data_IF_311283671182
#
_entry.id   IF_311283671182
#
_cell.length_a   1.000
_cell.length_b   1.000
_cell.length_c   1.000
_cell.angle_alpha   90.00
_cell.angle_beta   90.00
_cell.angle_gamma   90.00
#
_symmetry.space_group_name_H-M   'P 1'
#
loop_
_entity.id
_entity.type
_entity.pdbx_description
1 polymer ?
#
# COMPACT_ATOMS: atom_id res chain seq x y z
N UNK A 1 -1.23 3.70 -10.41
CA UNK A 1 0.13 3.57 -10.32
C UNK A 1 0.80 3.29 -8.70
N UNK A 2 1.94 2.98 -9.33
CA UNK A 2 1.93 2.09 -7.81
C UNK A 2 3.66 2.91 -7.18
N UNK A 3 3.37 3.09 -6.15
CA UNK A 3 4.76 3.45 -5.71
C UNK A 3 5.60 2.43 -4.29
N UNK A 4 6.73 2.79 -4.31
CA UNK A 4 7.46 1.50 -3.96
C UNK A 4 8.92 2.40 -3.19
N UNK A 5 9.48 1.76 -2.66
CA UNK A 5 10.73 2.02 -2.03
C UNK A 5 11.23 1.32 -2.09
N UNK A 6 12.62 1.00 -2.80
CA UNK A 6 13.77 -0.03 -3.03
C UNK A 6 14.66 0.24 -2.51
N UNK A 7 16.17 -0.65 -1.76
CA UNK A 7 17.11 -0.23 -1.13
C UNK A 7 18.11 -0.62 -2.71
N UNK A 8 18.78 0.64 -2.87
CA UNK A 8 20.10 0.28 -3.72
C UNK A 8 21.81 -0.13 -2.50
N UNK A 9 22.02 -0.94 -2.80
CA UNK A 9 23.29 -1.04 -2.01
C UNK A 9 24.07 -0.37 -3.37
N UNK A 10 24.82 0.63 -2.46
CA UNK A 10 26.14 1.04 -3.27
C UNK A 10 27.48 1.52 -1.79
N UNK A 11 28.38 0.51 -1.77
CA UNK A 11 29.59 1.21 -1.66
C UNK A 11 30.51 2.31 -1.90
N UNK A 12 29.95 3.06 -1.44
CA UNK A 12 30.67 4.76 -2.35
C UNK A 12 30.79 5.83 -1.15
N UNK A 13 31.30 6.60 -1.75
CA UNK A 13 31.71 8.10 -0.71
C UNK A 13 30.98 8.90 -1.48
N UNK A 14 29.84 8.92 -1.97
CA UNK A 14 28.66 9.82 -3.03
C UNK A 14 27.97 9.90 -2.31
N UNK A 15 27.51 11.79 -1.86
CA UNK A 15 26.48 12.02 -1.18
C UNK A 15 25.30 11.25 -0.82
N UNK A 16 24.99 11.76 0.01
CA UNK A 16 23.88 11.14 0.74
C UNK A 16 23.69 9.03 0.60
N UNK A 17 24.68 8.31 0.07
CA UNK A 17 25.15 7.15 0.82
C UNK A 17 24.86 6.97 2.25
N UNK A 18 24.43 6.33 2.62
CA UNK A 18 24.21 6.14 4.47
C UNK A 18 23.58 4.25 4.76
N UNK A 19 24.01 4.31 5.66
CA UNK A 19 23.56 2.49 6.07
C UNK A 19 21.86 2.43 5.88
N UNK A 20 21.62 1.15 5.38
CA UNK A 20 20.10 0.91 5.30
C UNK A 20 19.63 0.14 6.04
N UNK A 21 18.13 0.27 6.60
CA UNK A 21 17.48 -0.44 7.54
C UNK A 21 17.72 -2.31 7.02
N UNK A 22 18.23 -2.47 6.04
CA UNK A 22 18.68 -3.79 5.55
C UNK A 22 19.96 -4.24 5.80
N UNK A 23 21.06 -3.53 6.82
CA UNK A 23 22.53 -3.63 7.30
C UNK A 23 23.39 -3.55 6.10
N UNK A 24 22.70 -2.75 4.54
CA UNK A 24 23.52 -2.81 3.84
C UNK A 24 24.25 -0.92 3.92
N UNK A 25 24.47 -0.63 2.42
CA UNK A 25 25.01 1.16 2.71
C UNK A 25 24.57 1.32 1.49
N UNK A 26 23.82 2.58 1.01
CA UNK A 26 23.91 2.75 -0.46
C UNK A 26 22.62 4.02 -0.05
N UNK A 27 21.53 3.80 -0.67
CA UNK A 27 20.28 4.81 -0.98
C UNK A 27 19.27 4.03 -1.04
N UNK A 28 18.09 4.63 -0.60
CA UNK A 28 16.59 4.44 -0.21
C UNK A 28 15.44 5.11 -1.34
N UNK A 29 15.69 4.88 -2.56
CA UNK A 29 14.83 5.72 -3.69
C UNK A 29 13.31 5.33 -3.06
N UNK A 30 12.56 6.19 -3.38
CA UNK A 30 11.05 6.26 -3.63
C UNK A 30 11.03 6.45 -5.11
N UNK A 31 10.24 5.50 -5.73
CA UNK A 31 10.16 5.11 -7.04
C UNK A 31 8.37 5.40 -7.90
N UNK A 32 7.73 5.60 -8.55
CA UNK A 32 6.29 5.50 -9.13
C UNK A 32 6.30 5.02 -10.46
N UNK A 33 5.65 4.11 -10.41
CA UNK A 33 5.56 3.24 -11.75
C UNK A 33 3.70 3.49 -12.40
N UNK A 34 3.66 3.36 -13.94
CA UNK A 34 2.52 3.96 -14.36
C UNK A 34 2.08 2.54 -14.38
N UNK A 35 0.97 1.33 -13.80
CA UNK A 35 0.80 -0.08 -14.29
C UNK A 35 -0.50 -0.05 -15.68
N UNK A 36 -0.08 -0.57 -16.89
CA UNK A 36 -1.16 -0.95 -18.02
C UNK A 36 -1.84 -1.41 -18.27
N UNK A 37 -2.13 -2.37 -16.83
CA UNK A 37 -3.02 -3.47 -16.58
C UNK A 37 -2.46 -4.75 -17.13
N UNK A 38 -3.08 -5.68 -17.37
CA UNK A 38 -2.86 -6.84 -17.49
C UNK A 38 -2.00 -7.40 -18.59
N UNK A 39 -1.71 -6.46 -19.65
CA UNK A 39 -1.02 -6.98 -20.72
C UNK A 39 0.32 -5.95 -21.13
N UNK A 40 0.34 -5.23 -19.75
CA UNK A 40 1.04 -4.19 -20.11
C UNK A 40 2.22 -4.60 -18.78
N UNK A 41 3.53 -4.21 -19.14
CA UNK A 41 4.49 -3.62 -17.95
C UNK A 41 4.42 -2.46 -17.59
N UNK A 42 5.12 -2.10 -16.21
CA UNK A 42 5.15 -1.17 -15.39
C UNK A 42 6.08 -0.11 -15.78
N UNK A 43 5.34 0.95 -16.24
CA UNK A 43 6.39 2.36 -16.36
C UNK A 43 6.90 3.13 -15.17
N UNK A 44 8.49 3.05 -15.49
CA UNK A 44 9.30 4.14 -14.26
C UNK A 44 8.72 5.63 -14.80
N UNK A 45 8.15 6.42 -14.10
CA UNK A 45 7.34 7.74 -14.35
C UNK A 45 8.24 8.53 -13.21
N UNK A 46 8.37 7.96 -12.36
CA UNK A 46 9.62 9.32 -10.94
C UNK A 46 9.94 8.73 -9.82
N UNK A 47 11.72 9.12 -9.71
CA UNK A 47 12.08 8.64 -9.57
C UNK A 47 12.63 9.69 -8.05
N UNK A 48 12.36 9.58 -6.59
CA UNK A 48 13.15 10.37 -5.68
C UNK A 48 14.77 9.97 -5.01
N UNK A 49 15.56 10.21 -5.41
CA UNK A 49 16.39 9.65 -4.70
C UNK A 49 16.34 10.10 -3.20
N UNK A 50 17.01 9.13 -2.29
CA UNK A 50 17.15 9.41 -1.03
C UNK A 50 17.99 8.86 0.22
N UNK A 51 18.32 9.33 0.90
CA UNK A 51 19.41 8.71 1.92
C UNK A 51 19.37 7.42 1.76
N UNK A 52 20.31 6.25 2.04
CA UNK A 52 19.80 5.05 2.82
C UNK A 52 19.29 4.52 3.87
N UNK A 53 19.35 5.81 5.12
CA UNK A 53 18.44 5.70 6.23
C UNK A 53 17.59 6.28 6.01
N UNK A 54 17.03 7.15 4.96
CA UNK A 54 15.62 7.78 4.46
C UNK A 54 14.47 6.53 5.12
N UNK A 55 13.44 7.60 5.93
CA UNK A 55 12.08 6.86 6.14
C UNK A 55 10.94 6.30 5.36
N UNK A 56 10.79 4.97 6.00
CA UNK A 56 9.85 4.78 5.08
C UNK A 56 8.10 5.15 4.19
N UNK A 57 8.12 5.80 5.70
CA UNK A 57 6.78 6.30 6.02
C UNK A 57 6.75 7.65 5.77
N UNK A 58 7.30 8.40 4.84
CA UNK A 58 7.49 10.06 5.15
C UNK A 58 6.28 10.45 3.94
N UNK A 59 5.84 10.87 4.50
CA UNK A 59 4.40 11.44 3.90
C UNK A 59 4.68 12.53 2.84
N UNK A 60 5.25 14.25 3.02
CA UNK A 60 5.79 14.47 2.11
C UNK A 60 6.63 14.15 1.00
N UNK A 61 7.53 13.16 1.07
CA UNK A 61 7.95 12.13 -0.03
C UNK A 61 6.95 11.37 -1.02
N UNK A 62 6.32 10.89 -0.24
CA UNK A 62 4.85 10.50 -1.40
C UNK A 62 4.30 11.54 -2.06
N UNK A 63 3.83 12.78 -1.29
CA UNK A 63 3.16 13.90 -1.87
C UNK A 63 4.51 14.06 -2.89
N UNK A 64 5.23 14.29 -2.94
CA UNK A 64 6.07 15.11 -3.93
C UNK A 64 6.51 13.79 -5.16
N UNK A 65 6.62 12.50 -5.09
CA UNK A 65 6.82 12.00 -6.02
C UNK A 65 5.59 11.70 -7.12
N UNK A 66 4.31 11.63 -6.22
CA UNK A 66 2.79 11.97 -6.67
C UNK A 66 2.42 13.18 -7.42
N UNK A 67 3.39 13.58 -7.29
CA UNK A 67 2.83 15.43 -7.98
C UNK A 67 3.91 15.28 -9.25
N UNK A 68 4.86 15.02 -10.07
CA UNK A 68 5.95 14.34 -10.36
C UNK A 68 5.30 13.74 -11.29
N UNK A 69 4.47 12.42 -11.17
CA UNK A 69 3.65 11.91 -11.77
C UNK A 69 2.82 12.71 -12.61
N UNK A 70 1.79 13.45 -11.63
CA UNK A 70 0.65 14.19 -11.79
C UNK A 70 1.17 15.18 -12.83
N UNK A 71 2.38 15.42 -13.25
CA UNK A 71 2.88 16.63 -14.05
C UNK A 71 2.89 15.69 -15.40
N UNK A 72 2.98 14.66 -15.22
CA UNK A 72 3.74 13.91 -16.58
C UNK A 72 2.76 13.07 -17.28
N UNK A 73 1.63 12.30 -16.50
CA UNK A 73 0.46 11.73 -16.85
C UNK A 73 -1.11 12.70 -17.16
N UNK A 74 -1.36 13.01 -18.49
CA UNK A 74 -2.54 13.66 -19.15
C UNK A 74 -4.01 12.73 -18.42
N UNK A 75 -3.93 12.48 -17.48
CA UNK A 75 -5.44 11.55 -16.73
C UNK A 75 -6.10 12.32 -16.07
N UNK A 76 -7.17 12.47 -16.06
CA UNK A 76 -8.53 12.86 -14.91
C UNK A 76 -7.86 12.55 -13.71
N UNK A 77 -7.92 13.31 -12.81
CA UNK A 77 -7.98 12.78 -11.06
C UNK A 77 -8.63 11.84 -10.90
N UNK A 78 -9.88 11.61 -11.50
CA UNK A 78 -11.12 10.52 -10.97
C UNK A 78 -10.38 9.21 -11.39
N UNK A 79 -9.69 8.97 -12.66
CA UNK A 79 -9.31 7.69 -13.42
C UNK A 79 -7.70 7.27 -12.39
N UNK A 80 -6.99 8.05 -11.97
CA UNK A 80 -5.92 7.74 -11.11
C UNK A 80 -6.16 7.06 -9.96
N UNK A 81 -5.63 5.82 -9.74
CA UNK A 81 -5.42 4.81 -8.46
C UNK A 81 -4.01 4.75 -7.89
N UNK A 82 -4.08 5.27 -6.81
CA UNK A 82 -2.26 5.55 -6.15
C UNK A 82 -2.92 4.04 -5.32
N UNK A 83 -1.51 3.38 -5.32
CA UNK A 83 -1.59 2.52 -4.52
C UNK A 83 0.11 2.20 -3.84
N UNK A 84 -0.01 2.03 -3.01
CA UNK A 84 1.37 1.84 -2.38
C UNK A 84 1.33 0.74 -0.70
N UNK A 85 2.16 0.15 -0.73
CA UNK A 85 2.74 -0.53 0.80
C UNK A 85 2.05 0.05 1.80
N UNK A 86 2.17 -0.22 3.05
CA UNK A 86 1.81 0.33 4.70
C UNK A 86 2.75 1.67 4.32
N UNK A 87 3.88 1.67 3.80
CA UNK A 87 4.67 3.18 3.89
C UNK A 87 3.67 3.93 3.69
N UNK A 88 2.89 3.61 2.62
CA UNK A 88 2.43 5.58 2.22
C UNK A 88 0.76 5.26 3.29
N UNK A 89 1.00 4.46 4.26
CA UNK A 89 -0.63 4.55 4.73
C UNK A 89 -0.57 5.54 6.00
N UNK A 90 -0.04 6.96 5.73
CA UNK A 90 -0.25 7.87 6.92
C UNK A 90 -1.41 9.34 6.46
N UNK A 91 -1.87 9.57 7.59
CA UNK A 91 -2.73 10.77 7.56
C UNK A 91 -2.41 11.85 6.63
N UNK A 92 -1.45 12.01 6.42
CA UNK A 92 -1.01 13.39 5.89
C UNK A 92 -0.86 13.01 4.12
N UNK A 93 -0.38 12.17 3.95
CA UNK A 93 -0.32 11.30 2.04
C UNK A 93 -1.96 10.91 2.18
N UNK A 94 -3.02 10.49 2.78
CA UNK A 94 -4.55 9.97 2.18
C UNK A 94 -5.34 11.07 2.43
N UNK A 95 -4.53 12.02 3.21
CA UNK A 95 -5.69 13.62 3.21
C UNK A 95 -5.23 14.59 1.82
N UNK A 96 -3.71 14.35 1.24
CA UNK A 96 -3.65 14.71 0.32
C UNK A 96 -4.11 13.74 -0.87
N UNK A 97 -4.20 12.72 -1.23
CA UNK A 97 -4.96 12.04 -2.13
C UNK A 97 -6.49 12.31 -2.14
N UNK A 98 -7.02 12.24 -1.34
CA UNK A 98 -8.08 12.99 -0.65
C UNK A 98 -8.39 14.17 -1.40
N UNK A 99 -8.04 15.05 -0.83
CA UNK A 99 -8.01 16.50 -0.86
C UNK A 99 -8.20 16.57 -2.49
N UNK A 100 -7.31 16.14 -3.45
CA UNK A 100 -6.44 15.80 -4.95
C UNK A 100 -7.70 15.27 -5.48
N UNK A 101 -8.75 14.49 -4.91
CA UNK A 101 -10.03 13.82 -5.62
C UNK A 101 -9.43 12.52 -6.38
N UNK A 102 -8.25 11.88 -5.84
CA UNK A 102 -7.32 11.21 -6.77
C UNK A 102 -8.16 9.30 -5.65
N UNK A 103 -8.27 8.35 -6.34
CA UNK A 103 -8.48 6.90 -5.69
C UNK A 103 -6.92 6.85 -5.02
N UNK A 104 -7.39 5.81 -4.31
CA UNK A 104 -5.66 4.92 -3.86
C UNK A 104 -6.59 3.42 -3.36
N UNK A 105 -5.25 2.93 -2.82
CA UNK A 105 -5.85 1.54 -2.53
C UNK A 105 -4.11 1.19 -1.79
N UNK A 106 -4.10 1.75 -0.57
CA UNK A 106 -2.94 1.81 0.56
C UNK A 106 -2.84 0.41 1.21
N UNK A 107 -2.09 0.16 1.75
CA UNK A 107 -1.46 -1.15 3.04
C UNK A 107 -1.51 -0.07 4.08
N UNK A 108 -2.86 -1.33 4.40
CA UNK A 108 -3.44 -0.52 6.15
C UNK A 108 -2.51 -1.58 7.17
N UNK A 109 -2.12 -0.64 8.39
CA UNK A 109 -1.26 -1.46 9.70
C UNK A 109 -2.14 -2.09 10.35
N UNK A 110 -2.42 -2.98 10.38
CA UNK A 110 -3.23 -4.00 11.80
C UNK A 110 -2.73 -3.76 13.38
N UNK A 111 -3.78 -3.02 13.67
CA UNK A 111 -3.66 -2.95 15.10
C UNK A 111 -3.80 -3.86 15.82
N UNK A 112 -3.42 -4.32 17.17
CA UNK A 112 -4.36 -5.57 18.03
C UNK A 112 -5.72 -5.36 18.06
N UNK A 113 -6.08 -4.20 18.51
CA UNK A 113 -7.60 -4.03 18.19
C UNK A 113 -8.22 -4.29 17.11
N UNK A 114 -7.64 -4.13 15.91
CA UNK A 114 -8.14 -4.27 14.46
C UNK A 114 -8.10 -5.58 14.41
N UNK A 115 -7.01 -6.64 14.53
CA UNK A 115 -6.66 -8.16 14.79
C UNK A 115 -7.93 -8.63 15.50
N UNK A 116 -8.45 -8.39 17.21
CA UNK A 116 -9.29 -8.33 17.58
C UNK A 116 -10.86 -8.75 16.75
N UNK A 117 -10.83 -7.16 16.06
CA UNK A 117 -12.19 -7.32 15.01
C UNK A 117 -12.58 -7.79 14.07
N UNK A 118 -11.49 -8.38 13.55
CA UNK A 118 -11.12 -9.32 12.76
C UNK A 118 -11.87 -10.90 13.06
N UNK A 119 -11.25 -11.38 13.90
CA UNK A 119 -11.27 -13.00 15.15
C UNK A 119 -13.20 -12.52 15.38
N UNK A 120 -13.90 -11.44 15.10
CA UNK A 120 -15.36 -11.55 15.30
C UNK A 120 -16.21 -11.32 14.22
N UNK A 121 -15.59 -11.45 13.31
CA UNK A 121 -16.27 -11.42 11.60
C UNK A 121 -17.01 -12.66 11.75
N UNK A 122 -18.31 -12.73 10.81
CA UNK A 122 -19.25 -13.70 10.93
C UNK A 122 -18.49 -14.14 9.76
N UNK A 123 -18.52 -15.56 9.35
CA UNK A 123 -18.19 -16.30 8.62
C UNK A 123 -18.65 -16.14 7.23
N UNK A 124 -20.03 -15.69 6.84
CA UNK A 124 -20.56 -15.00 5.84
C UNK A 124 -20.33 -13.79 5.20
N UNK A 125 -19.91 -12.76 6.12
CA UNK A 125 -19.07 -11.73 5.24
C UNK A 125 -18.00 -11.72 4.43
N UNK A 126 -17.35 -12.92 5.06
CA UNK A 126 -16.10 -13.56 3.77
C UNK A 126 -16.55 -13.67 2.46
N UNK A 127 -16.08 -13.17 1.44
CA UNK A 127 -16.49 -13.11 0.36
C UNK A 127 -14.80 -13.85 -1.00
N UNK A 128 -14.73 -14.55 -1.69
CA UNK A 128 -13.76 -14.82 -2.34
C UNK A 128 -12.61 -13.30 -2.60
N UNK A 129 -11.45 -13.79 -2.61
CA UNK A 129 -10.76 -12.69 -3.29
C UNK A 129 -10.78 -12.88 -4.72
N UNK A 130 -10.37 -11.98 -5.70
CA UNK A 130 -9.67 -12.14 -7.19
C UNK A 130 -8.60 -11.58 -7.30
N UNK A 131 -7.38 -12.21 -8.43
CA UNK A 131 -6.78 -12.10 -9.04
C UNK A 131 -6.82 -10.70 -10.01
N UNK A 132 -5.63 -10.48 -10.67
CA UNK A 132 -5.89 -9.35 -11.52
C UNK A 132 -7.10 -9.82 -12.96
N UNK A 133 -6.63 -11.01 -13.18
CA UNK A 133 -7.47 -11.82 -14.01
C UNK A 133 -9.11 -11.87 -14.20
N UNK A 134 -9.44 -11.76 -12.86
CA UNK A 134 -10.74 -11.75 -12.67
C UNK A 134 -10.89 -13.13 -12.33
N UNK A 135 -10.08 -14.00 -11.99
CA UNK A 135 -9.99 -15.32 -11.31
C UNK A 135 -10.34 -15.50 -9.77
N UNK A 136 -10.81 -16.18 -9.22
CA UNK A 136 -11.14 -16.47 -7.78
C UNK A 136 -9.61 -16.96 -7.14
N UNK A 137 -9.09 -16.03 -6.24
CA UNK A 137 -7.75 -16.37 -5.92
C UNK A 137 -7.81 -17.36 -4.77
N UNK A 138 -7.05 -18.62 -4.81
CA UNK A 138 -7.37 -20.20 -4.36
C UNK A 138 -6.89 -19.59 -3.14
N UNK A 139 -7.48 -19.82 -1.83
CA UNK A 139 -7.07 -20.09 -0.41
C UNK A 139 -7.14 -18.68 0.13
N UNK A 140 -7.71 -17.53 -0.67
CA UNK A 140 -8.14 -16.00 -0.18
C UNK A 140 -9.19 -15.54 -0.42
N UNK A 141 -9.56 -14.40 0.71
CA UNK A 141 -11.05 -14.04 1.25
C UNK A 141 -11.16 -12.44 1.48
N UNK A 142 -12.04 -11.88 1.20
CA UNK A 142 -11.93 -10.26 1.73
C UNK A 142 -12.61 -10.20 2.53
N UNK A 143 -12.73 -9.22 3.43
CA UNK A 143 -14.21 -8.54 3.85
C UNK A 143 -13.86 -7.06 4.40
N UNK A 144 -15.06 -6.65 4.54
CA UNK A 144 -14.94 -5.16 5.55
C UNK A 144 -14.71 -5.03 6.87
N UNK A 145 -14.04 -3.72 6.96
CA UNK A 145 -13.60 -3.67 8.30
C UNK A 145 -13.89 -2.10 8.90
N UNK A 146 -14.29 -1.27 7.89
CA UNK A 146 -14.75 0.08 8.10
C UNK A 146 -15.38 0.38 9.40
N UNK A 147 -16.76 -0.19 9.37
CA UNK A 147 -17.20 0.14 10.30
C UNK A 147 -17.18 -0.44 11.79
N UNK A 148 -16.28 -0.92 11.73
CA UNK A 148 -15.56 -2.04 13.08
C UNK A 148 -14.46 -1.23 13.53
N UNK A 149 -13.57 -0.72 13.23
CA UNK A 149 -12.51 0.31 13.02
C UNK A 149 -13.00 1.94 13.65
N UNK A 150 -12.18 2.43 14.37
CA UNK A 150 -12.49 4.07 14.52
C UNK A 150 -11.34 4.50 13.46
N UNK A 151 -12.17 5.53 12.47
CA UNK A 151 -11.83 5.89 11.27
C UNK A 151 -11.73 7.55 11.24
N UNK A 152 -12.48 8.15 12.27
CA UNK A 152 -12.20 9.31 12.74
C UNK A 152 -11.44 10.42 12.42
N UNK A 153 -10.16 9.58 12.69
CA UNK A 153 -8.71 10.71 12.27
C UNK A 153 -8.54 10.86 11.06
N UNK A 154 -9.05 9.83 10.18
CA UNK A 154 -8.46 9.17 8.81
C UNK A 154 -9.35 10.24 7.80
N UNK A 155 -9.17 10.48 6.20
CA UNK A 155 -10.02 10.77 5.18
C UNK A 155 -11.80 10.24 5.18
N UNK A 156 -12.59 11.62 5.19
CA UNK A 156 -13.90 11.09 5.21
C UNK A 156 -14.01 10.25 3.65
N UNK A 157 -14.71 9.15 3.90
CA UNK A 157 -15.13 7.94 2.78
C UNK A 157 -13.93 6.85 2.94
N UNK A 158 -13.02 6.92 3.75
CA UNK A 158 -11.95 5.63 3.66
C UNK A 158 -12.63 4.86 3.93
N UNK A 159 -12.02 3.55 3.60
CA UNK A 159 -12.56 2.64 3.88
C UNK A 159 -11.32 1.74 4.10
N UNK A 160 -11.63 0.50 4.79
CA UNK A 160 -10.34 -0.35 5.46
C UNK A 160 -11.13 -1.84 4.83
N UNK A 161 -10.41 -2.37 3.97
CA UNK A 161 -10.77 -4.02 3.70
C UNK A 161 -9.55 -4.89 4.48
N UNK A 162 -10.21 -5.73 4.84
CA UNK A 162 -9.38 -7.23 5.11
C UNK A 162 -8.87 -8.29 3.97
N UNK A 163 -7.72 -8.32 3.77
CA UNK A 163 -7.97 -9.92 3.06
C UNK A 163 -7.31 -10.67 4.04
N UNK A 164 -7.72 -11.84 4.31
CA UNK A 164 -7.11 -13.50 5.04
C UNK A 164 -6.75 -14.72 3.34
N UNK A 165 -5.20 -14.44 3.61
CA UNK A 165 -5.19 -15.71 2.47
C UNK A 165 -4.15 -16.74 3.21
N UNK A 166 -3.76 -17.76 2.59
CA UNK A 166 -2.73 -19.09 2.95
C UNK A 166 -1.44 -18.17 2.72
N UNK A 167 -0.21 -18.11 3.49
CA UNK A 167 1.20 -17.48 3.86
C UNK A 167 1.74 -18.19 2.84
N UNK A 168 2.41 -17.87 2.54
CA UNK A 168 3.26 -18.56 0.99
C UNK A 168 4.68 -19.24 1.59
N UNK A 169 4.29 -20.14 1.01
CA UNK A 169 5.36 -21.42 1.93
C UNK A 169 6.83 -20.72 2.13
N UNK A 170 7.03 -20.94 3.49
CA UNK A 170 8.02 -20.82 4.14
C UNK A 170 8.50 -19.00 4.77
N UNK A 171 6.97 -18.45 4.93
CA UNK A 171 6.61 -17.25 5.47
C UNK A 171 6.40 -17.28 6.95
N UNK A 172 7.28 -16.10 7.58
CA UNK A 172 7.11 -16.83 8.95
C UNK A 172 5.97 -15.92 9.31
N UNK A 173 5.03 -16.54 10.38
CA UNK A 173 3.79 -16.01 11.13
C UNK A 173 4.18 -14.88 11.98
N UNK A 174 2.78 -13.73 11.66
CA UNK A 174 3.12 -12.75 12.18
C UNK A 174 1.91 -12.69 13.50
N UNK A 175 2.03 -11.46 14.33
CA UNK A 175 1.09 -11.73 15.46
C UNK A 175 -0.12 -11.32 15.03
N UNK A 176 -0.43 -11.16 14.00
CA UNK A 176 -1.94 -10.61 13.26
C UNK A 176 -2.43 -11.86 12.20
N UNK A 177 -1.71 -12.75 12.33
CA UNK A 177 -1.81 -13.95 11.22
C UNK A 177 -3.23 -14.66 12.54
N UNK A 178 -4.40 -15.42 11.54
CA UNK A 178 -4.75 -16.13 12.43
C UNK A 178 -5.63 -17.41 11.80
N UNK A 179 -5.66 -18.46 12.70
CA UNK A 179 -6.12 -19.83 12.20
C UNK A 179 -5.05 -20.06 10.78
N UNK A 180 -3.90 -19.97 10.88
CA UNK A 180 -2.54 -20.12 10.09
C UNK A 180 -2.87 -19.61 8.52
N UNK A 181 -3.90 -18.40 8.58
CA UNK A 181 -3.89 -17.27 7.28
C UNK A 181 -3.27 -16.04 7.64
N UNK A 182 -2.75 -15.64 6.84
CA UNK A 182 -1.77 -14.17 6.78
C UNK A 182 -2.86 -12.77 7.12
N UNK A 183 -2.88 -12.13 7.60
CA UNK A 183 -4.29 -11.08 7.94
C UNK A 183 -3.34 -9.77 7.08
N UNK A 184 -3.70 -8.97 6.05
CA UNK A 184 -3.53 -7.96 5.14
C UNK A 184 -4.60 -7.02 5.18
N UNK A 185 -4.36 -5.41 5.22
CA UNK A 185 -5.48 -4.86 5.53
C UNK A 185 -4.86 -3.71 4.33
N UNK A 186 -5.57 -3.25 4.00
CA UNK A 186 -5.61 -1.88 2.88
C UNK A 186 -7.02 -1.01 2.89
N UNK A 187 -6.25 0.45 2.84
CA UNK A 187 -7.24 1.15 3.29
C UNK A 187 -7.88 2.13 1.86
N UNK A 188 -8.40 2.42 1.20
CA UNK A 188 -9.34 2.59 0.07
C UNK A 188 -10.44 4.10 0.05
N UNK A 189 -10.54 4.55 -0.91
CA UNK A 189 -11.24 5.79 -1.16
C UNK A 189 -12.69 5.02 -2.01
N UNK A 190 -12.31 4.26 -2.83
CA UNK A 190 -12.88 3.81 -4.12
C UNK A 190 -14.22 3.10 -3.18
N UNK A 191 -15.50 3.06 -4.05
CA UNK A 191 -16.86 2.70 -4.12
C UNK A 191 -17.43 1.40 -4.23
N UNK A 192 -16.67 0.75 -5.70
CA UNK A 192 -16.90 -0.50 -6.44
C UNK A 192 -15.34 -1.06 -6.33
N UNK A 193 -15.79 -2.12 -6.11
CA UNK A 193 -14.42 -3.64 -5.52
C UNK A 193 -13.47 -3.50 -6.71
N UNK A 194 -12.24 -3.93 -6.38
CA UNK A 194 -10.91 -4.02 -6.79
C UNK A 194 -10.73 -5.41 -6.86
#
# INVERSE_FOLDING_TARGET
MDLDASVLTAHSEKESAAPTYKRGFGFHPLCAFVDHGPSGTGEPVAMMLRPGNAGANTAADHIRVTEQVLTQVRTPAQSVLIRTDSAGGTHEFLNYLTGRGLGYSVGFGLSHTAAQAIGRLLPQVWTPAYDADGTERDGAWVAELTGMLDLSSWPTGMRVIVRKERPHPGAQLRFTDSDGLRLTAFATNTTTGQ
#
